data_IF_567414821877
#
_entry.id   IF_567414821877
#
_cell.length_a   1.000
_cell.length_b   1.000
_cell.length_c   1.000
_cell.angle_alpha   90.00
_cell.angle_beta   90.00
_cell.angle_gamma   90.00
#
_symmetry.space_group_name_H-M   'P 1'
#
loop_
_entity.id
_entity.type
_entity.pdbx_description
1 polymer ?
#
# COMPACT_ATOMS: atom_id res chain seq x y z
N UNK A 1 2.88 7.68 2.70
CA UNK A 1 1.72 6.96 2.17
C UNK A 1 0.60 8.60 2.48
N UNK A 2 -0.59 8.90 1.42
CA UNK A 2 -1.06 10.15 1.41
C UNK A 2 -2.92 9.72 1.44
N UNK A 3 -3.35 10.65 2.90
CA UNK A 3 -4.96 9.95 2.35
C UNK A 3 -5.34 10.57 1.49
N UNK A 4 -6.10 10.01 0.72
CA UNK A 4 -6.87 10.54 -0.46
C UNK A 4 -8.05 11.53 -1.09
N UNK A 5 -8.57 11.78 0.71
CA UNK A 5 -9.53 12.97 0.59
C UNK A 5 -8.75 14.53 1.26
N UNK A 6 -7.77 14.06 2.62
CA UNK A 6 -7.24 15.68 2.81
C UNK A 6 -6.16 15.94 2.33
N UNK A 7 -5.60 14.83 1.96
CA UNK A 7 -4.28 15.18 0.88
C UNK A 7 -3.38 15.12 1.62
N UNK A 8 -3.27 14.90 2.97
CA UNK A 8 -2.25 14.63 4.35
C UNK A 8 -1.28 13.88 3.84
N UNK A 9 -0.17 14.18 4.05
CA UNK A 9 1.36 12.57 3.60
C UNK A 9 1.82 12.74 4.78
N UNK A 10 1.96 11.49 4.90
CA UNK A 10 3.20 11.02 5.67
C UNK A 10 4.40 10.24 4.92
N UNK A 11 5.54 11.01 5.32
CA UNK A 11 6.66 10.28 4.88
C UNK A 11 7.48 10.01 6.01
N UNK A 12 8.63 9.07 5.99
CA UNK A 12 9.72 8.51 6.89
C UNK A 12 10.31 7.80 6.26
N UNK A 13 11.85 8.55 6.68
CA UNK A 13 13.46 7.82 6.25
C UNK A 13 13.86 6.37 6.72
N UNK A 14 14.07 5.53 6.35
CA UNK A 14 14.33 4.18 6.40
C UNK A 14 15.87 4.27 5.51
N UNK A 15 17.04 3.27 6.00
CA UNK A 15 17.95 2.56 5.28
C UNK A 15 17.83 1.34 4.41
N UNK A 16 16.55 0.65 4.92
CA UNK A 16 16.45 -0.92 4.09
C UNK A 16 14.85 -0.79 3.38
N UNK A 17 14.52 -1.63 2.57
CA UNK A 17 13.49 -1.68 1.40
C UNK A 17 13.39 -3.22 1.88
N UNK A 18 13.58 -3.99 2.62
CA UNK A 18 12.49 -5.31 3.59
C UNK A 18 11.32 -4.67 3.60
N UNK A 19 10.81 -6.06 3.76
CA UNK A 19 9.27 -6.55 4.38
C UNK A 19 8.82 -5.98 5.84
N UNK A 20 10.00 -5.98 6.55
CA UNK A 20 9.30 -5.51 8.08
C UNK A 20 9.41 -4.00 7.95
N UNK A 21 11.05 -3.69 7.39
CA UNK A 21 11.29 -1.96 7.10
C UNK A 21 9.54 -1.55 6.64
N UNK A 22 8.89 -1.93 5.48
CA UNK A 22 7.92 -1.10 4.74
C UNK A 22 6.67 -1.59 5.79
N UNK A 23 6.36 -2.72 6.17
CA UNK A 23 5.09 -2.50 7.49
C UNK A 23 5.17 -1.75 8.70
N UNK A 24 6.80 -1.46 8.85
CA UNK A 24 6.93 -0.58 10.40
C UNK A 24 6.37 0.72 10.01
N UNK A 25 6.98 1.15 8.79
CA UNK A 25 7.00 2.78 8.39
C UNK A 25 4.79 2.65 7.83
N UNK A 26 3.91 1.62 7.67
CA UNK A 26 2.79 1.60 7.22
C UNK A 26 2.30 2.24 9.30
N UNK A 27 2.43 1.16 10.01
CA UNK A 27 2.20 1.61 11.34
C UNK A 27 2.33 3.16 11.78
N UNK A 28 4.07 3.42 11.52
CA UNK A 28 4.06 5.00 11.59
C UNK A 28 3.24 5.86 11.15
N UNK A 29 2.58 5.76 9.67
CA UNK A 29 1.87 5.93 9.10
C UNK A 29 0.06 6.00 9.90
N UNK A 30 -0.08 4.91 10.48
CA UNK A 30 -1.04 5.13 10.77
C UNK A 30 -1.42 5.95 12.36
N UNK A 31 -0.22 6.01 12.74
CA UNK A 31 -0.30 6.31 14.23
C UNK A 31 -0.54 8.06 13.83
N UNK A 32 0.21 8.24 12.69
CA UNK A 32 0.30 9.94 12.50
C UNK A 32 -1.19 9.89 11.88
N UNK A 33 -2.07 9.47 11.36
CA UNK A 33 -3.10 9.99 10.58
C UNK A 33 -4.13 9.58 12.68
N UNK A 34 -3.71 9.34 13.08
CA UNK A 34 -5.12 8.70 14.44
C UNK A 34 -5.57 7.52 14.02
N UNK A 35 -5.48 6.80 13.30
CA UNK A 35 -6.22 5.56 12.78
C UNK A 35 -5.61 4.84 11.50
N UNK A 36 -6.25 3.63 10.94
CA UNK A 36 -6.17 2.81 9.92
C UNK A 36 -7.04 3.21 8.75
N UNK A 37 -6.34 3.68 7.69
CA UNK A 37 -7.48 3.54 6.16
C UNK A 37 -8.05 2.02 5.84
N UNK A 38 -9.60 2.65 5.67
CA UNK A 38 -10.51 0.95 5.55
C UNK A 38 -10.14 0.52 4.01
N UNK A 39 -9.31 1.04 3.38
CA UNK A 39 -8.73 0.81 1.99
C UNK A 39 -7.34 1.37 1.63
N UNK A 40 -6.27 1.00 1.41
CA UNK A 40 -4.80 0.96 0.95
C UNK A 40 -4.89 0.52 -0.42
N UNK A 41 -4.38 1.65 -1.12
CA UNK A 41 -4.11 1.28 -2.55
C UNK A 41 -2.52 1.30 -2.82
N UNK A 42 -2.21 0.49 -3.75
CA UNK A 42 -0.88 -0.28 -3.59
C UNK A 42 -0.34 0.26 -5.06
N UNK A 43 0.65 0.25 -5.62
CA UNK A 43 1.87 -0.17 -6.54
C UNK A 43 1.70 -1.66 -6.95
N UNK A 44 2.00 -1.86 -7.61
CA UNK A 44 2.34 -3.48 -8.01
C UNK A 44 4.05 -3.09 -7.47
N UNK A 45 4.24 -2.98 -6.13
CA UNK A 45 5.67 -2.97 -5.54
C UNK A 45 5.25 -5.00 -5.08
N UNK A 46 6.43 -5.25 -5.21
CA UNK A 46 6.90 -6.76 -4.93
C UNK A 46 6.69 -7.27 -3.30
N UNK A 47 6.55 -6.31 -2.40
CA UNK A 47 6.60 -6.39 -1.33
C UNK A 47 4.83 -6.61 -0.71
N UNK A 48 4.18 -6.27 -1.77
CA UNK A 48 2.65 -6.85 -1.72
C UNK A 48 2.00 -7.53 -2.40
N UNK A 49 2.61 -7.17 -4.05
CA UNK A 49 2.18 -8.60 -5.38
C UNK A 49 3.11 -9.43 -5.50
N UNK A 50 2.76 -10.73 -5.68
CA UNK A 50 3.58 -12.04 -5.13
C UNK A 50 4.06 -12.21 -6.84
N UNK A 51 3.76 -12.00 -7.92
CA UNK A 51 4.18 -12.11 -9.06
C UNK A 51 3.38 -11.28 -10.65
N UNK A 52 3.54 -11.03 -11.44
CA UNK A 52 3.03 -10.60 -12.71
C UNK A 52 1.84 -11.21 -13.48
N UNK A 53 0.52 -10.78 -13.36
CA UNK A 53 -0.64 -11.44 -13.91
C UNK A 53 -0.72 -10.52 -15.23
N UNK A 54 -1.58 -11.24 -15.83
CA UNK A 54 -2.11 -10.69 -17.16
C UNK A 54 -3.63 -9.81 -16.93
N UNK A 55 -3.52 -8.54 -17.63
CA UNK A 55 -4.85 -7.72 -17.57
C UNK A 55 -6.02 -8.70 -17.03
N UNK A 56 -6.98 -8.23 -16.06
CA UNK A 56 -8.18 -9.14 -15.81
C UNK A 56 -8.02 -9.88 -14.98
N UNK A 57 -6.47 -11.00 -14.32
CA UNK A 57 -6.59 -11.68 -13.36
C UNK A 57 -6.29 -11.18 -12.35
N UNK A 58 -6.63 -11.82 -11.00
CA UNK A 58 -6.42 -11.70 -9.67
C UNK A 58 -5.14 -11.52 -9.33
N UNK A 59 -5.23 -10.16 -9.09
CA UNK A 59 -3.31 -10.65 -8.29
C UNK A 59 -2.69 -10.73 -7.44
N UNK A 60 -2.42 -11.53 -6.94
CA UNK A 60 -1.76 -12.97 -6.27
C UNK A 60 -0.97 -11.68 -5.25
N UNK A 61 -1.81 -11.78 -3.84
CA UNK A 61 -0.67 -11.12 -2.93
C UNK A 61 0.43 -11.73 -2.05
N UNK A 62 1.25 -10.80 -1.80
CA UNK A 62 1.97 -11.37 -0.43
C UNK A 62 1.45 -11.95 0.96
N UNK A 63 1.77 -13.04 1.03
CA UNK A 63 1.13 -13.84 2.33
C UNK A 63 1.22 -12.69 3.57
N UNK A 64 2.30 -12.01 3.80
CA UNK A 64 2.53 -11.02 4.63
C UNK A 64 1.57 -10.07 4.83
N UNK A 65 1.95 -8.90 3.21
CA UNK A 65 0.73 -8.41 2.97
C UNK A 65 -0.61 -8.20 3.47
N UNK A 66 -1.16 -9.60 3.11
CA UNK A 66 -2.52 -10.12 3.87
C UNK A 66 -2.62 -10.27 4.84
N UNK A 67 -1.91 -11.03 5.85
CA UNK A 67 -1.48 -11.26 6.93
C UNK A 67 -1.35 -9.88 7.91
N UNK A 68 -0.89 -8.85 7.63
CA UNK A 68 -0.82 -6.89 8.00
C UNK A 68 -2.06 -6.48 7.62
N UNK A 69 -2.46 -6.60 6.22
CA UNK A 69 -3.72 -6.45 6.51
C UNK A 69 -4.72 -6.47 6.99
N UNK A 70 -5.03 -7.93 7.42
CA UNK A 70 -5.98 -8.75 8.25
C UNK A 70 -5.91 -8.26 9.91
N UNK A 71 -4.51 -7.57 10.33
CA UNK A 71 -4.42 -7.75 11.30
C UNK A 71 -4.89 -5.95 12.46
N UNK A 72 -4.59 -5.73 10.95
CA UNK A 72 -4.95 -3.80 10.95
C UNK A 72 -6.34 -3.50 10.63
N UNK A 73 -7.06 -4.45 9.88
CA UNK A 73 -8.28 -4.36 9.42
C UNK A 73 -9.12 -4.13 8.16
N UNK A 74 -7.70 -3.11 7.48
CA UNK A 74 -8.16 -2.75 6.19
C UNK A 74 -7.64 -3.88 5.07
N UNK A 75 -8.43 -3.15 3.66
CA UNK A 75 -8.71 -3.84 2.50
C UNK A 75 -7.37 -3.37 1.60
N UNK A 76 -6.55 -4.07 0.89
CA UNK A 76 -5.50 -4.15 -0.23
C UNK A 76 -6.69 -3.83 -1.37
N UNK A 77 -6.21 -2.56 -1.85
CA UNK A 77 -6.76 -2.77 -3.33
C UNK A 77 -5.11 -2.13 -4.41
N UNK A 78 -4.81 -2.62 -5.64
CA UNK A 78 -4.08 -3.18 -6.37
C UNK A 78 -4.06 -2.17 -7.50
N UNK A 79 -3.81 -1.26 -7.78
CA UNK A 79 -3.56 -0.72 -8.88
C UNK A 79 -3.47 -1.10 -10.08
N UNK A 80 -4.13 -1.44 -11.03
CA UNK A 80 -4.76 -2.28 -12.34
C UNK A 80 -3.48 -1.97 -13.17
N UNK A 81 -3.09 -2.45 -14.49
CA UNK A 81 -1.39 -2.70 -15.05
C UNK A 81 -2.57 -2.03 -15.73
N UNK A 82 -0.88 -1.07 -16.39
CA UNK A 82 -1.20 -0.23 -17.59
C UNK A 82 -2.74 1.40 -17.43
N UNK A 83 -2.90 1.48 -16.01
CA UNK A 83 -3.91 2.26 -15.73
C UNK A 83 -2.72 3.70 -14.78
N UNK A 84 -2.20 4.03 -15.56
CA UNK A 84 -1.57 5.27 -14.24
C UNK A 84 -2.41 6.54 -13.79
N UNK A 85 -3.87 6.32 -14.39
CA UNK A 85 -4.28 7.66 -13.72
C UNK A 85 -5.06 7.17 -12.32
N UNK A 86 -4.35 6.59 -11.48
CA UNK A 86 -5.04 5.41 -10.10
C UNK A 86 -3.29 5.98 -9.34
N UNK A 87 -2.36 6.53 -9.84
CA UNK A 87 -1.08 6.82 -9.32
C UNK A 87 -1.29 8.90 -9.09
N UNK A 88 -2.30 8.96 -10.02
CA UNK A 88 -2.19 10.60 -9.84
C UNK A 88 -2.79 11.75 -8.99
N UNK A 89 -2.91 10.72 -7.77
CA UNK A 89 -3.52 11.15 -6.40
C UNK A 89 -2.06 11.39 -5.51
N UNK A 90 -1.03 10.90 -5.78
CA UNK A 90 0.64 10.61 -5.29
C UNK A 90 1.73 11.50 -5.49
N UNK A 91 1.53 11.59 -6.66
CA UNK A 91 2.17 12.07 -8.10
C UNK A 91 2.11 13.26 -8.26
N UNK A 92 3.14 14.61 -7.70
CA UNK A 92 3.77 15.77 -8.08
C UNK A 92 4.18 16.08 -9.16
#
# INVERSE_FOLDING_TARGET
MVLSYSRDPFCCFTTSQDLATFFDCHARAFAHYGGVPATIVYDRAKTVVKRHVAPKEAVPLHPEAVAFAGHYGFDIDVLAAYRPTGKGRVER
#
